data_IF_025460843364
#
_entry.id   IF_025460843364
#
_cell.length_a   1.000
_cell.length_b   1.000
_cell.length_c   1.000
_cell.angle_alpha   90.00
_cell.angle_beta   90.00
_cell.angle_gamma   90.00
#
_symmetry.space_group_name_H-M   'P 1'
#
loop_
_entity.id
_entity.type
_entity.pdbx_description
1 polymer ?
#
# COMPACT_ATOMS: atom_id res chain seq x y z
N UNK A 1 -3.40 -49.91 -75.66
CA UNK A 1 -3.79 -51.55 -75.05
C UNK A 1 -3.38 -51.99 -73.86
N UNK A 2 -4.21 -52.51 -73.30
CA UNK A 2 -4.16 -53.14 -71.93
C UNK A 2 -2.39 -53.22 -70.77
N UNK A 3 -2.72 -52.82 -69.94
CA UNK A 3 -3.67 -53.74 -68.68
C UNK A 3 -3.49 -53.09 -67.82
N UNK A 4 -4.45 -52.48 -66.88
CA UNK A 4 -3.74 -52.43 -65.42
C UNK A 4 -3.88 -53.66 -64.58
N UNK A 5 -3.36 -53.62 -63.42
CA UNK A 5 -2.90 -54.78 -62.37
C UNK A 5 -3.63 -53.88 -61.01
N UNK A 6 -5.02 -54.40 -60.46
CA UNK A 6 -5.27 -54.25 -59.00
C UNK A 6 -3.98 -54.74 -58.34
N UNK A 7 -3.53 -54.00 -57.31
CA UNK A 7 -3.17 -54.41 -56.01
C UNK A 7 -4.26 -54.13 -54.45
N UNK A 8 -3.98 -55.11 -54.28
CA UNK A 8 -4.98 -55.32 -52.81
C UNK A 8 -4.44 -54.48 -52.01
N UNK A 9 -5.43 -53.87 -51.03
CA UNK A 9 -5.39 -53.46 -49.84
C UNK A 9 -4.83 -53.98 -48.13
N UNK A 10 -3.65 -53.79 -48.16
CA UNK A 10 -3.22 -54.61 -46.79
C UNK A 10 -3.17 -53.69 -45.40
N UNK A 11 -4.25 -53.56 -44.85
CA UNK A 11 -4.25 -53.07 -43.36
C UNK A 11 -3.02 -53.19 -42.36
N UNK A 12 -2.64 -52.41 -41.77
CA UNK A 12 -1.33 -52.58 -41.04
C UNK A 12 -1.94 -51.98 -39.29
N UNK A 13 -1.83 -52.52 -38.77
CA UNK A 13 -2.45 -52.20 -37.40
C UNK A 13 -1.25 -50.91 -37.14
N UNK A 14 -1.51 -49.75 -37.10
CA UNK A 14 -1.11 -48.74 -36.28
C UNK A 14 -1.21 -48.80 -34.79
N UNK A 15 -0.25 -49.21 -33.95
CA UNK A 15 -0.80 -49.77 -32.53
C UNK A 15 -1.05 -47.71 -32.03
N UNK A 16 -2.45 -47.25 -31.77
CA UNK A 16 -2.63 -46.36 -31.19
C UNK A 16 -2.29 -46.10 -29.69
N UNK A 17 -1.02 -46.02 -29.61
CA UNK A 17 -0.66 -45.55 -27.86
C UNK A 17 -1.47 -44.64 -27.33
N UNK A 18 -2.59 -44.94 -26.38
CA UNK A 18 -3.49 -43.83 -25.47
C UNK A 18 -2.42 -43.36 -24.61
N UNK A 19 -1.78 -42.36 -25.06
CA UNK A 19 -1.33 -41.45 -23.86
C UNK A 19 -2.22 -40.19 -22.78
N UNK A 20 -2.93 -41.66 -21.82
CA UNK A 20 -3.96 -40.85 -20.64
C UNK A 20 -2.86 -39.82 -20.07
N UNK A 21 -2.80 -38.69 -20.76
CA UNK A 21 -2.81 -37.19 -19.90
C UNK A 21 -3.53 -37.33 -18.85
N UNK A 22 -3.10 -37.90 -17.67
CA UNK A 22 -3.94 -37.43 -16.38
C UNK A 22 -4.06 -35.63 -16.43
N UNK A 23 -5.01 -35.11 -16.23
CA UNK A 23 -5.48 -34.05 -16.09
C UNK A 23 -5.55 -34.08 -14.32
N UNK A 24 -3.87 -33.54 -13.77
CA UNK A 24 -3.94 -33.16 -12.63
C UNK A 24 -4.97 -31.89 -12.31
N UNK A 25 -6.33 -32.28 -11.66
CA UNK A 25 -7.13 -31.35 -10.93
C UNK A 25 -6.18 -30.87 -10.08
N UNK A 26 -5.88 -29.99 -10.14
CA UNK A 26 -5.44 -28.81 -9.17
C UNK A 26 -7.18 -28.07 -8.10
N UNK A 27 -7.03 -28.36 -7.00
CA UNK A 27 -7.84 -27.97 -6.46
C UNK A 27 -7.23 -26.51 -5.76
N UNK A 28 -7.05 -26.25 -6.09
CA UNK A 28 -6.48 -24.49 -5.16
C UNK A 28 -7.54 -25.28 -3.69
N UNK A 29 -6.58 -25.21 -2.58
CA UNK A 29 -7.32 -25.17 -1.69
C UNK A 29 -7.62 -23.36 -0.89
N UNK A 30 -9.06 -23.21 -0.89
CA UNK A 30 -9.11 -22.00 -0.61
C UNK A 30 -8.60 -22.09 1.39
N UNK A 31 -7.89 -20.82 0.88
CA UNK A 31 -7.66 -20.37 2.57
C UNK A 31 -8.25 -19.44 3.15
N UNK A 32 -8.51 -19.39 4.53
CA UNK A 32 -9.44 -18.72 4.73
C UNK A 32 -8.09 -17.39 5.43
N UNK A 33 -8.57 -16.50 4.83
CA UNK A 33 -8.00 -14.83 5.30
C UNK A 33 -7.47 -14.61 6.87
N UNK A 34 -6.38 -14.69 7.20
CA UNK A 34 -6.10 -13.99 8.38
C UNK A 34 -4.58 -13.51 8.51
N UNK A 35 -4.50 -13.24 9.92
CA UNK A 35 -2.99 -12.52 9.88
C UNK A 35 -2.66 -13.01 11.74
N UNK A 36 -1.52 -13.00 11.60
CA UNK A 36 -1.11 -13.56 13.32
C UNK A 36 -0.13 -12.56 13.48
N UNK A 37 -0.10 -12.45 14.60
CA UNK A 37 0.95 -11.71 15.23
C UNK A 37 2.53 -12.45 15.19
N UNK A 38 3.40 -11.54 14.82
CA UNK A 38 4.65 -11.82 14.46
C UNK A 38 5.90 -11.35 15.62
N UNK A 39 5.58 -9.72 15.74
CA UNK A 39 6.11 -9.35 16.77
C UNK A 39 5.74 -7.47 17.02
N UNK A 40 6.34 -7.06 17.71
CA UNK A 40 5.94 -5.64 17.89
C UNK A 40 6.89 -4.98 18.42
N UNK A 41 7.22 -3.67 17.98
CA UNK A 41 8.61 -2.74 18.36
C UNK A 41 8.35 -2.60 19.19
N UNK A 42 9.38 -1.56 20.58
CA UNK A 42 9.17 -0.89 21.67
C UNK A 42 8.35 0.01 21.24
N UNK A 43 7.55 0.88 22.47
CA UNK A 43 6.89 1.53 22.16
C UNK A 43 7.26 2.73 22.23
N UNK A 44 7.72 3.56 21.90
CA UNK A 44 9.15 4.79 21.31
C UNK A 44 8.92 5.25 20.07
N UNK A 45 8.16 4.58 19.07
CA UNK A 45 8.05 5.47 17.61
C UNK A 45 6.44 6.36 17.72
N UNK A 46 6.75 7.62 18.23
CA UNK A 46 5.94 8.17 19.03
C UNK A 46 4.43 8.98 17.73
N UNK A 47 3.43 8.65 18.23
CA UNK A 47 2.31 8.44 17.26
C UNK A 47 2.96 8.54 15.83
N UNK A 48 3.47 6.89 15.60
CA UNK A 48 3.73 6.65 13.91
C UNK A 48 2.26 6.46 13.36
N UNK A 49 2.47 6.96 12.62
CA UNK A 49 1.35 7.06 11.46
C UNK A 49 1.36 6.15 10.07
N UNK A 50 2.39 6.23 9.32
CA UNK A 50 3.13 5.25 8.05
C UNK A 50 4.28 4.42 8.56
N UNK A 51 3.97 3.45 7.58
CA UNK A 51 4.81 2.30 7.14
C UNK A 51 5.51 2.49 6.12
N UNK A 52 6.74 2.51 5.93
CA UNK A 52 6.80 2.43 4.07
C UNK A 52 7.91 1.28 4.18
N UNK A 53 8.35 0.31 3.00
CA UNK A 53 8.77 -0.37 3.01
C UNK A 53 9.32 -0.15 1.52
N UNK A 54 10.98 -0.21 1.37
CA UNK A 54 11.74 0.49 0.52
C UNK A 54 12.28 -1.56 -0.42
N UNK A 55 11.45 -1.39 -1.61
CA UNK A 55 12.05 -3.01 -2.14
C UNK A 55 12.88 -3.02 -2.49
N UNK A 56 13.88 -2.40 -3.06
CA UNK A 56 15.04 -2.49 -3.42
C UNK A 56 16.33 -3.01 -2.23
N UNK A 57 15.86 -2.21 -1.23
CA UNK A 57 16.86 -2.22 0.20
C UNK A 57 16.51 -3.10 1.47
N UNK A 58 15.21 -3.46 1.20
CA UNK A 58 14.89 -3.87 2.31
C UNK A 58 14.50 -2.96 3.72
N UNK A 59 14.69 -1.92 3.27
CA UNK A 59 14.64 -0.85 4.52
C UNK A 59 13.13 -0.58 5.22
N UNK A 60 12.74 -0.32 6.52
CA UNK A 60 11.63 0.13 6.53
C UNK A 60 11.66 1.48 7.51
N UNK A 61 10.36 2.55 6.41
CA UNK A 61 10.79 4.03 7.45
C UNK A 61 9.55 3.65 8.16
N UNK A 62 9.53 4.38 9.27
CA UNK A 62 8.26 4.68 10.07
C UNK A 62 7.94 6.35 9.80
N UNK A 63 7.22 6.90 9.38
CA UNK A 63 6.88 7.92 10.10
C UNK A 63 5.85 8.35 11.35
N UNK A 64 6.99 9.62 12.51
CA UNK A 64 6.42 9.76 13.42
C UNK A 64 5.81 11.30 13.46
N UNK A 65 4.45 11.45 14.61
CA UNK A 65 4.03 12.71 14.42
C UNK A 65 5.01 13.54 15.50
N UNK A 66 5.00 13.06 16.52
CA UNK A 66 5.61 13.41 17.95
C UNK A 66 5.28 14.40 18.47
N UNK A 67 4.49 15.71 17.56
CA UNK A 67 3.70 16.77 18.22
C UNK A 67 2.25 16.94 17.98
N UNK A 68 1.78 18.17 17.72
CA UNK A 68 0.25 18.19 17.10
C UNK A 68 0.19 17.39 15.72
N UNK A 69 -0.90 16.91 15.33
CA UNK A 69 -0.72 16.59 14.08
C UNK A 69 -1.48 17.60 12.79
N UNK A 70 -1.06 18.88 13.46
CA UNK A 70 -1.90 20.41 12.53
C UNK A 70 -1.00 21.39 13.08
N UNK A 71 0.12 21.01 14.12
CA UNK A 71 0.85 22.52 14.07
C UNK A 71 2.19 22.42 13.62
N UNK A 72 2.78 23.61 13.29
CA UNK A 72 4.37 23.30 12.44
C UNK A 72 5.26 23.94 13.76
N UNK A 73 5.62 22.88 14.20
CA UNK A 73 6.14 22.60 15.89
C UNK A 73 7.30 21.75 15.35
N UNK A 74 7.65 21.28 14.24
CA UNK A 74 9.24 20.89 13.99
C UNK A 74 9.19 19.77 14.60
N UNK A 75 8.39 19.07 15.56
CA UNK A 75 8.79 17.88 16.57
C UNK A 75 8.75 16.31 15.15
N UNK A 76 8.43 16.37 14.72
CA UNK A 76 7.64 14.88 14.09
C UNK A 76 9.33 14.70 13.54
N UNK A 77 9.42 13.14 12.69
CA UNK A 77 10.98 12.92 12.87
C UNK A 77 10.30 11.27 11.81
N UNK A 78 11.33 10.93 10.77
CA UNK A 78 11.33 9.47 10.00
C UNK A 78 12.58 8.44 11.16
N UNK A 79 11.67 7.31 11.11
CA UNK A 79 12.62 6.37 11.74
C UNK A 79 13.16 5.23 11.15
N UNK A 80 13.89 4.32 11.11
CA UNK A 80 14.54 2.98 10.43
C UNK A 80 14.26 2.33 11.48
N UNK A 81 13.29 1.10 11.13
CA UNK A 81 13.10 -0.59 11.82
C UNK A 81 13.58 -1.65 10.84
N UNK A 82 14.12 -2.47 11.63
CA UNK A 82 14.55 -4.15 11.13
C UNK A 82 13.25 -4.65 10.81
N UNK A 83 13.33 -5.99 9.31
CA UNK A 83 12.55 -6.83 9.52
C UNK A 83 11.89 -7.40 10.76
N UNK A 84 12.65 -7.40 11.51
CA UNK A 84 12.60 -8.43 12.95
C UNK A 84 11.72 -7.41 14.39
N UNK A 85 11.82 -6.01 14.05
CA UNK A 85 11.08 -5.40 14.63
C UNK A 85 12.21 -4.49 15.50
N UNK A 86 13.51 -4.53 15.52
CA UNK A 86 14.24 -3.79 16.40
C UNK A 86 14.36 -2.17 15.38
N UNK A 87 14.07 -1.35 16.41
CA UNK A 87 14.27 0.20 16.24
C UNK A 87 15.89 0.24 15.63
N UNK A 88 16.36 0.62 14.50
CA UNK A 88 17.70 0.47 14.36
C UNK A 88 18.16 2.52 14.73
N UNK A 89 17.31 2.89 13.65
CA UNK A 89 17.21 4.50 14.20
C UNK A 89 16.10 5.36 14.59
N UNK A 90 16.20 5.71 15.82
CA UNK A 90 14.93 6.60 16.11
C UNK A 90 14.85 7.46 15.63
N UNK A 91 15.99 8.59 15.43
CA UNK A 91 15.29 9.70 14.70
C UNK A 91 16.40 9.92 13.26
N UNK A 92 16.21 9.45 12.97
CA UNK A 92 16.85 9.16 11.19
C UNK A 92 16.78 10.39 10.52
N UNK A 93 15.56 11.29 10.63
CA UNK A 93 15.30 12.48 9.94
C UNK A 93 14.62 12.76 11.13
N UNK A 94 14.73 14.23 10.90
CA UNK A 94 13.93 15.17 12.28
C UNK A 94 13.93 16.71 11.89
N UNK A 95 13.00 17.55 12.87
CA UNK A 95 12.71 18.55 12.03
C UNK A 95 11.49 19.09 11.02
N UNK A 96 10.77 17.72 10.60
CA UNK A 96 9.70 17.76 10.08
C UNK A 96 8.58 18.37 10.80
N UNK A 97 7.54 18.88 10.76
CA UNK A 97 6.31 18.94 11.25
C UNK A 97 5.36 17.91 11.97
N UNK A 98 5.02 17.36 10.87
CA UNK A 98 3.51 16.00 11.02
C UNK A 98 3.86 15.28 9.61
N UNK A 99 4.98 14.21 9.81
CA UNK A 99 5.16 13.70 8.76
C UNK A 99 4.01 12.53 8.93
N UNK A 100 3.43 11.58 8.05
CA UNK A 100 2.31 11.41 7.55
C UNK A 100 2.52 10.15 6.39
N UNK A 101 1.85 9.36 5.12
CA UNK A 101 2.33 9.03 4.31
C UNK A 101 3.78 9.35 3.23
N UNK A 102 4.46 8.54 2.68
CA UNK A 102 5.82 8.45 2.41
C UNK A 102 6.15 7.47 1.24
N UNK A 103 6.73 7.89 0.29
CA UNK A 103 6.86 7.12 -1.11
C UNK A 103 8.18 7.17 -1.34
N UNK A 104 8.83 6.78 -2.17
CA UNK A 104 10.37 6.42 -2.86
C UNK A 104 10.28 6.74 -4.45
N UNK A 105 11.31 7.53 -4.46
CA UNK A 105 10.96 8.01 -6.04
C UNK A 105 13.13 8.27 -6.46
N UNK A 106 13.56 7.39 -7.39
CA UNK A 106 14.90 8.03 -7.61
C UNK A 106 15.67 8.29 -6.51
N UNK A 107 15.93 7.43 -5.41
CA UNK A 107 16.68 7.48 -4.07
C UNK A 107 16.52 8.60 -3.13
N UNK A 108 15.42 9.29 -3.29
CA UNK A 108 14.81 10.00 -2.42
C UNK A 108 13.13 9.57 -1.34
N UNK A 109 13.32 9.74 -0.39
CA UNK A 109 12.14 9.59 0.35
C UNK A 109 11.05 10.60 0.42
N UNK A 110 9.85 10.84 -0.14
CA UNK A 110 8.90 11.67 -0.20
C UNK A 110 7.99 11.90 0.63
N UNK A 111 7.38 13.01 1.64
CA UNK A 111 6.71 12.54 3.05
C UNK A 111 5.64 13.99 3.13
N UNK A 112 4.44 13.22 3.04
CA UNK A 112 3.24 14.32 3.53
C UNK A 112 4.02 15.21 4.70
N UNK A 113 4.04 16.93 4.97
CA UNK A 113 4.02 17.41 6.03
C UNK A 113 2.94 18.59 6.23
N UNK A 114 1.94 17.96 6.58
CA UNK A 114 0.74 19.43 6.84
C UNK A 114 0.13 20.12 5.25
N UNK A 115 1.21 21.15 5.02
CA UNK A 115 0.56 21.46 3.65
C UNK A 115 1.98 21.71 2.46
N UNK A 116 2.96 20.97 3.19
CA UNK A 116 3.81 20.70 2.08
C UNK A 116 4.70 19.38 1.82
N UNK A 117 5.22 19.02 0.97
CA UNK A 117 5.29 17.80 0.48
C UNK A 117 7.55 17.98 0.96
N UNK A 118 7.87 17.04 1.95
CA UNK A 118 9.16 17.24 2.23
C UNK A 118 9.78 15.99 1.63
N UNK A 119 11.19 16.45 0.51
CA UNK A 119 11.74 15.46 0.06
C UNK A 119 13.61 15.45 0.92
N UNK A 120 13.65 14.11 1.36
CA UNK A 120 14.98 13.59 1.67
C UNK A 120 15.97 12.71 0.93
N UNK A 121 17.19 13.27 0.54
CA UNK A 121 17.97 12.39 0.11
C UNK A 121 18.55 10.89 0.89
N UNK A 122 18.02 9.96 0.94
CA UNK A 122 18.19 8.32 1.50
C UNK A 122 19.45 8.48 1.94
N UNK A 123 20.28 9.10 0.85
CA UNK A 123 21.45 8.42 1.26
C UNK A 123 22.63 8.88 2.17
N UNK A 124 22.30 10.74 1.95
CA UNK A 124 22.68 11.61 3.22
C UNK A 124 22.00 11.73 4.42
N UNK A 125 20.82 11.14 4.26
CA UNK A 125 19.78 11.26 5.98
C UNK A 125 19.21 12.45 6.20
N UNK A 126 19.11 13.26 5.05
CA UNK A 126 18.73 15.18 4.85
C UNK A 126 17.74 15.52 3.97
N UNK A 127 16.51 16.20 4.55
CA UNK A 127 16.22 16.83 3.64
C UNK A 127 16.70 17.85 2.49
N UNK A 128 16.22 17.70 1.50
CA UNK A 128 17.04 17.54 0.36
C UNK A 128 15.82 18.94 -0.56
N UNK A 129 15.26 18.95 -0.35
CA UNK A 129 13.72 19.90 -0.54
C UNK A 129 12.51 19.39 0.01
N UNK A 130 11.79 21.26 0.00
CA UNK A 130 10.35 21.05 0.00
C UNK A 130 9.24 21.53 -1.11
N UNK A 131 8.16 21.28 -0.95
CA UNK A 131 7.37 21.50 -2.10
C UNK A 131 6.02 22.01 -1.30
N UNK A 132 6.32 23.53 -1.19
CA UNK A 132 4.60 23.72 -0.72
C UNK A 132 3.43 23.62 -1.56
N UNK A 133 2.24 23.56 -0.77
CA UNK A 133 1.04 23.52 -1.78
C UNK A 133 0.15 25.00 -1.27
N UNK A 134 0.31 25.84 -1.77
CA UNK A 134 -0.32 26.71 -1.32
C UNK A 134 -2.09 26.58 -0.94
N UNK A 135 -3.00 26.56 0.08
CA UNK A 135 -4.17 26.70 0.19
C UNK A 135 -4.14 24.82 0.87
N UNK A 136 -3.34 24.14 1.47
CA UNK A 136 -3.59 22.80 1.26
C UNK A 136 -3.95 22.62 2.75
N UNK A 137 -4.42 21.64 3.58
CA UNK A 137 -5.18 21.82 4.43
C UNK A 137 -4.61 20.46 5.42
N UNK A 138 -4.53 19.48 4.50
CA UNK A 138 -4.08 18.55 5.87
C UNK A 138 -3.78 17.17 4.95
N UNK A 139 -2.25 17.46 4.45
CA UNK A 139 -1.75 16.12 3.24
C UNK A 139 -1.72 15.04 4.18
N UNK A 140 -1.98 13.79 3.58
CA UNK A 140 -2.48 13.01 4.74
C UNK A 140 -0.92 11.76 3.80
N UNK A 141 -1.89 10.70 2.64
CA UNK A 141 -0.43 9.69 2.19
C UNK A 141 -0.23 10.31 1.01
N UNK A 142 0.78 9.11 0.50
CA UNK A 142 1.26 9.25 -0.35
C UNK A 142 1.75 7.74 -1.30
N UNK A 143 1.39 7.93 -2.58
CA UNK A 143 2.20 7.05 -3.06
C UNK A 143 2.77 7.28 -4.49
N UNK A 144 3.60 6.11 -5.10
CA UNK A 144 4.82 6.35 -6.22
C UNK A 144 4.26 5.77 -7.41
N UNK A 145 4.56 6.26 -8.67
CA UNK A 145 4.31 5.22 -10.16
C UNK A 145 5.12 6.59 -10.80
N UNK A 146 5.52 5.81 -11.63
CA UNK A 146 6.18 6.13 -12.96
C UNK A 146 6.40 7.55 -13.27
N UNK A 147 7.32 7.83 -11.81
CA UNK A 147 8.20 9.22 -11.43
C UNK A 147 7.50 10.41 -11.36
N UNK A 148 6.40 9.90 -10.38
CA UNK A 148 5.79 10.59 -9.97
C UNK A 148 5.00 10.37 -8.89
N UNK A 149 4.64 11.15 -7.80
CA UNK A 149 4.11 11.39 -6.19
C UNK A 149 2.85 11.85 -6.07
N UNK A 150 2.06 10.54 -6.07
CA UNK A 150 0.63 11.03 -6.09
C UNK A 150 -0.05 11.29 -4.06
N UNK A 151 -0.41 12.73 -4.25
CA UNK A 151 -0.71 12.20 -2.55
C UNK A 151 -2.20 12.82 -2.31
N UNK A 152 -2.67 13.09 -1.11
CA UNK A 152 -4.13 13.15 -1.00
C UNK A 152 -3.76 14.54 -0.07
N UNK A 153 -5.08 15.57 0.09
CA UNK A 153 -5.25 16.30 0.77
C UNK A 153 -6.52 16.48 0.93
N UNK A 154 -6.84 15.57 2.37
CA UNK A 154 -7.56 15.09 2.99
C UNK A 154 -9.16 16.15 3.37
N UNK A 155 -8.43 17.01 4.10
CA UNK A 155 -9.41 17.98 4.18
C UNK A 155 -9.95 18.88 3.26
N UNK A 156 -9.32 19.32 2.15
CA UNK A 156 -10.03 19.88 0.82
C UNK A 156 -10.50 18.77 -0.11
N UNK A 157 -10.21 17.73 0.37
CA UNK A 157 -10.89 16.39 -0.68
C UNK A 157 -10.19 16.18 -1.80
N UNK A 158 -8.83 16.67 -2.20
CA UNK A 158 -8.00 16.81 -3.73
C UNK A 158 -7.15 15.39 -3.38
N UNK A 159 -6.96 14.68 -4.11
CA UNK A 159 -5.71 14.22 -5.20
C UNK A 159 -4.59 15.06 -5.87
N UNK A 160 -3.60 15.18 -5.61
CA UNK A 160 -2.21 16.03 -6.15
C UNK A 160 -1.36 14.81 -6.71
N UNK A 161 -0.48 15.37 -7.69
CA UNK A 161 0.83 14.69 -8.14
C UNK A 161 1.51 15.91 -8.24
N UNK A 162 2.47 15.38 -7.56
CA UNK A 162 4.11 16.19 -7.66
C UNK A 162 5.04 15.16 -9.39
N UNK A 163 5.46 16.32 -10.18
CA UNK A 163 5.79 15.63 -11.21
C UNK A 163 6.78 16.44 -12.01
N UNK A 164 8.16 16.38 -12.14
CA UNK A 164 9.30 16.97 -12.36
C UNK A 164 9.46 18.45 -11.31
N UNK A 165 9.09 18.80 -10.00
CA UNK A 165 8.76 19.57 -9.40
C UNK A 165 7.59 20.98 -9.45
N UNK A 166 6.73 20.37 -10.17
CA UNK A 166 5.39 21.15 -10.52
C UNK A 166 4.39 20.03 -10.04
N UNK A 167 3.29 20.81 -8.88
CA UNK A 167 2.26 20.04 -8.31
C UNK A 167 0.96 20.53 -9.54
N UNK A 168 0.27 19.22 -9.76
CA UNK A 168 -0.75 19.50 -10.76
C UNK A 168 -2.45 19.12 -9.44
N UNK A 169 -3.24 19.09 -9.96
CA UNK A 169 -4.65 18.33 -9.29
C UNK A 169 -4.59 17.52 -10.57
N UNK A 170 -5.32 15.93 -9.31
CA UNK A 170 -5.37 14.88 -10.08
C UNK A 170 -7.21 14.77 -10.31
N UNK A 171 -7.27 14.71 -8.84
CA UNK A 171 -8.85 14.68 -8.53
C UNK A 171 -9.66 15.49 -7.25
N UNK A 172 -10.55 16.12 -7.68
CA UNK A 172 -11.52 16.86 -6.98
C UNK A 172 -12.77 16.26 -5.97
N UNK A 173 -12.83 16.84 -4.69
CA UNK A 173 -14.11 16.42 -3.97
C UNK A 173 -14.35 15.10 -3.37
N UNK A 174 -13.68 14.48 -3.18
CA UNK A 174 -12.82 13.10 -2.65
C UNK A 174 -12.60 13.43 -1.32
N UNK A 175 -14.25 14.04 -0.37
CA UNK A 175 -13.94 14.85 1.33
C UNK A 175 -13.45 13.51 1.65
N UNK A 176 -12.47 13.79 2.87
CA UNK A 176 -11.50 12.88 3.32
C UNK A 176 -10.87 11.52 2.93
N UNK A 177 -10.52 11.85 1.60
CA UNK A 177 -9.39 11.01 0.78
C UNK A 177 -8.27 10.40 1.96
N UNK A 178 -7.58 9.09 2.17
CA UNK A 178 -6.50 9.21 2.96
C UNK A 178 -5.77 8.25 1.88
N UNK A 179 -5.96 6.90 2.15
CA UNK A 179 -4.69 5.76 1.50
C UNK A 179 -5.21 6.17 -0.18
N UNK A 180 -4.18 6.24 -0.81
CA UNK A 180 -3.38 5.93 -1.95
C UNK A 180 -2.71 5.05 -2.07
N UNK A 181 -3.21 4.40 -3.74
CA UNK A 181 -2.39 3.23 -4.16
C UNK A 181 -2.25 3.10 -5.11
N UNK A 182 -1.42 3.10 -6.47
CA UNK A 182 -1.34 3.06 -8.03
C UNK A 182 -0.59 1.52 -7.95
N UNK A 183 -1.22 0.91 -8.73
CA UNK A 183 -1.48 0.07 -9.09
C UNK A 183 -0.63 -0.06 -10.56
N UNK A 184 -0.71 -1.37 -11.24
CA UNK A 184 -0.11 -1.40 -12.56
C UNK A 184 -0.86 -0.62 -13.54
N UNK A 185 -0.03 -0.59 -14.18
CA UNK A 185 -0.08 0.37 -15.29
C UNK A 185 -0.42 2.01 -15.20
N UNK A 186 0.05 2.64 -13.92
CA UNK A 186 -0.53 4.21 -13.06
C UNK A 186 -2.01 3.77 -12.86
N UNK A 187 -2.71 3.30 -12.65
CA UNK A 187 -3.71 3.01 -12.31
C UNK A 187 -4.10 3.95 -11.16
N UNK A 188 -4.97 4.90 -10.38
CA UNK A 188 -4.78 5.39 -8.96
C UNK A 188 -5.81 4.74 -8.48
N UNK A 189 -5.90 4.28 -6.95
CA UNK A 189 -6.86 3.79 -6.31
C UNK A 189 -6.63 4.53 -4.94
N UNK A 190 -7.79 5.19 -4.60
CA UNK A 190 -7.99 5.99 -3.35
C UNK A 190 -9.12 4.65 -2.04
N UNK A 191 -9.03 5.22 -0.86
CA UNK A 191 -9.61 4.89 0.40
C UNK A 191 -9.91 5.69 0.99
N UNK A 192 -11.19 5.99 1.56
CA UNK A 192 -11.76 6.94 2.11
C UNK A 192 -13.41 6.81 2.89
N UNK A 193 -13.84 7.56 3.26
CA UNK A 193 -15.00 7.68 4.19
C UNK A 193 -15.95 6.79 3.35
N UNK A 194 -16.05 7.05 1.95
CA UNK A 194 -17.43 6.02 1.30
C UNK A 194 -16.76 4.86 0.69
N UNK A 195 -15.18 4.09 0.44
CA UNK A 195 -14.37 3.25 0.80
C UNK A 195 -13.43 3.05 -0.22
N UNK A 196 -13.52 1.84 -1.05
CA UNK A 196 -12.10 1.77 -2.45
C UNK A 196 -12.80 2.36 -3.15
N UNK A 197 -11.79 3.42 -3.83
CA UNK A 197 -12.21 3.56 -4.94
C UNK A 197 -11.32 3.50 -6.38
N UNK A 198 -10.79 3.34 -7.57
CA UNK A 198 -10.19 3.78 -8.37
C UNK A 198 -10.92 4.55 -9.44
N UNK A 199 -9.76 5.31 -9.96
CA UNK A 199 -9.89 6.74 -10.58
C UNK A 199 -9.19 6.58 -11.89
N UNK A 200 -9.74 7.48 -12.67
CA UNK A 200 -9.17 7.27 -14.40
C UNK A 200 -8.34 8.57 -14.32
N UNK A 201 -7.74 8.61 -15.54
CA UNK A 201 -6.91 9.88 -16.24
C UNK A 201 -7.79 10.94 -15.77
N UNK A 202 -8.65 11.03 -15.95
CA UNK A 202 -9.45 12.68 -15.90
C UNK A 202 -10.13 12.92 -14.21
N UNK A 203 -9.51 11.85 -13.60
CA UNK A 203 -10.03 11.80 -11.99
C UNK A 203 -11.48 11.73 -11.94
N UNK A 204 -12.12 11.04 -12.90
CA UNK A 204 -13.19 10.27 -12.43
C UNK A 204 -13.04 9.37 -12.10
N UNK A 205 -14.26 8.82 -10.55
CA UNK A 205 -13.60 7.72 -9.70
C UNK A 205 -14.76 6.60 -9.86
N UNK A 206 -14.92 5.35 -10.25
CA UNK A 206 -15.90 4.41 -9.85
C UNK A 206 -15.46 3.54 -8.21
N UNK A 207 -16.52 3.24 -7.51
CA UNK A 207 -16.39 2.88 -6.19
C UNK A 207 -16.54 1.47 -6.44
N UNK A 208 -15.13 0.51 -5.82
CA UNK A 208 -15.00 -0.81 -6.35
C UNK A 208 -15.63 -1.62 -4.82
N UNK A 209 -15.57 -0.78 -4.02
CA UNK A 209 -16.13 -1.44 -2.39
C UNK A 209 -16.86 -0.12 -1.59
N UNK A 210 -17.80 -0.70 -0.98
CA UNK A 210 -18.69 0.71 -0.17
C UNK A 210 -18.65 -0.27 1.32
N UNK A 211 -18.59 -1.56 1.69
CA UNK A 211 -18.38 -1.69 2.84
C UNK A 211 -17.46 -1.45 3.86
N UNK A 212 -16.26 -1.88 3.27
CA UNK A 212 -14.79 -1.31 4.21
C UNK A 212 -15.23 0.52 3.95
N UNK A 213 -15.46 1.13 4.86
CA UNK A 213 -15.76 2.49 4.98
C UNK A 213 -15.06 3.34 5.82
N UNK A 214 -14.31 4.37 5.75
CA UNK A 214 -13.56 5.00 6.33
C UNK A 214 -11.94 4.31 6.58
N UNK A 215 -11.40 4.08 5.24
CA UNK A 215 -10.19 3.07 5.57
C UNK A 215 -9.14 4.40 5.67
N UNK A 216 -7.93 4.26 6.06
CA UNK A 216 -6.86 4.89 6.21
C UNK A 216 -6.11 4.37 5.35
N UNK A 217 -4.96 3.25 5.10
CA UNK A 217 -4.21 2.85 4.26
C UNK A 217 -4.40 1.74 3.34
N UNK A 218 -4.34 1.30 2.06
CA UNK A 218 -4.30 0.37 1.25
C UNK A 218 -3.21 0.05 0.54
N UNK A 219 -3.04 -1.33 0.68
CA UNK A 219 -2.14 -2.21 -0.43
C UNK A 219 -3.31 -3.01 -1.45
N UNK A 220 -2.45 -3.17 -2.38
CA UNK A 220 -2.84 -3.90 -3.96
C UNK A 220 -2.10 -5.40 -3.03
N UNK A 221 -2.83 -6.43 -3.41
CA UNK A 221 -2.12 -7.49 -3.32
C UNK A 221 -2.13 -8.61 -4.60
N UNK A 222 -2.87 -7.94 -5.60
CA UNK A 222 -2.56 -8.51 -7.02
C UNK A 222 -4.55 -8.94 -7.64
N UNK A 223 -4.72 -9.22 -8.66
CA UNK A 223 -6.17 -9.60 -9.32
C UNK A 223 -7.18 -8.97 -8.42
N UNK A 224 -7.68 -7.83 -8.30
CA UNK A 224 -8.44 -7.04 -7.37
C UNK A 224 -8.26 -7.75 -5.72
N UNK A 225 -7.63 -8.15 -5.35
CA UNK A 225 -7.54 -8.03 -4.18
C UNK A 225 -6.67 -6.83 -3.30
N UNK A 226 -7.37 -6.79 -1.94
CA UNK A 226 -6.69 -5.23 -1.37
C UNK A 226 -6.88 -5.39 -0.08
N UNK A 227 -5.61 -5.11 0.47
CA UNK A 227 -6.01 -4.47 2.20
C UNK A 227 -6.50 -3.12 2.50
N UNK A 228 -7.28 -3.03 3.36
CA UNK A 228 -7.77 -1.51 3.75
C UNK A 228 -7.71 -1.63 5.58
N UNK A 229 -6.90 -1.13 5.79
CA UNK A 229 -6.41 -0.20 7.49
C UNK A 229 -8.04 0.34 7.37
N UNK A 230 -8.29 0.73 8.38
CA UNK A 230 -9.26 1.73 9.41
C UNK A 230 -8.80 1.70 10.35
N UNK A 231 -8.64 3.48 10.59
CA UNK A 231 -7.70 3.83 11.87
C UNK A 231 -8.23 3.43 12.89
N UNK A 232 -9.56 3.25 13.18
CA UNK A 232 -10.06 2.81 14.70
C UNK A 232 -9.69 1.72 15.10
N UNK A 233 -8.85 0.78 14.56
CA UNK A 233 -8.04 -0.37 14.89
C UNK A 233 -8.49 -1.83 14.15
N UNK A 234 -9.11 -1.31 12.56
CA UNK A 234 -9.28 -2.22 11.64
C UNK A 234 -8.62 -2.96 10.33
N UNK A 235 -8.20 -4.39 10.50
CA UNK A 235 -8.07 -4.21 8.84
C UNK A 235 -8.47 -5.25 8.58
N UNK A 236 -8.75 -5.07 6.81
CA UNK A 236 -9.82 -5.71 6.01
C UNK A 236 -8.89 -6.14 5.12
N UNK A 237 -9.14 -7.25 4.73
CA UNK A 237 -9.24 -7.75 3.07
C UNK A 237 -10.15 -7.99 2.32
N UNK A 238 -10.33 -7.41 0.95
CA UNK A 238 -11.73 -7.40 0.19
C UNK A 238 -10.85 -8.51 -1.22
N UNK A 239 -11.66 -9.21 -1.62
CA UNK A 239 -11.66 -10.54 -2.73
C UNK A 239 -12.27 -10.43 -3.16
N UNK A 240 -12.58 -9.36 -4.41
CA UNK A 240 -14.17 -9.18 -5.41
C UNK A 240 -15.16 -8.45 -4.39
N UNK A 241 -15.88 -9.62 -4.16
CA UNK A 241 -17.23 -8.78 -3.47
C UNK A 241 -17.25 -9.94 -2.21
N UNK A 242 -15.86 -10.32 -1.79
CA UNK A 242 -15.60 -10.86 -0.73
C UNK A 242 -15.15 -9.91 0.26
N UNK A 243 -15.29 -9.38 1.55
CA UNK A 243 -14.63 -8.55 2.62
C UNK A 243 -14.68 -9.51 3.86
N UNK A 244 -13.36 -9.69 4.30
CA UNK A 244 -13.37 -10.43 5.49
C UNK A 244 -12.49 -9.51 6.57
N UNK A 245 -13.08 -9.02 7.61
CA UNK A 245 -12.25 -8.61 8.87
C UNK A 245 -10.87 -9.19 9.53
N UNK A 246 -9.64 -8.97 9.14
CA UNK A 246 -8.45 -9.61 10.13
C UNK A 246 -8.02 -9.45 11.24
N UNK A 247 -8.34 -8.39 11.87
CA UNK A 247 -7.99 -7.59 12.71
C UNK A 247 -8.69 -6.30 13.50
N UNK A 248 -9.47 -6.50 14.75
CA UNK A 248 -10.32 -5.94 15.14
C UNK A 248 -9.32 -5.22 16.65
N UNK A 249 -8.63 -4.27 16.82
CA UNK A 249 -8.31 -3.95 18.22
C UNK A 249 -8.52 -2.54 18.78
N UNK A 250 -10.01 -2.50 18.69
CA UNK A 250 -10.77 -1.16 19.00
C UNK A 250 -10.68 -1.37 20.80
N UNK A 251 -11.05 -2.58 20.88
CA UNK A 251 -11.19 -2.32 22.84
C UNK A 251 -9.47 -2.32 23.25
N UNK A 252 -8.57 -2.51 22.14
CA UNK A 252 -7.41 -2.47 22.92
C UNK A 252 -6.52 -0.46 23.16
N UNK A 253 -7.74 -0.37 22.32
CA UNK A 253 -7.33 1.63 21.95
C UNK A 253 -5.81 1.27 21.14
N UNK A 254 -5.54 0.57 20.21
CA UNK A 254 -4.65 0.48 19.40
C UNK A 254 -5.28 0.74 18.09
N UNK A 255 -5.14 1.87 17.39
CA UNK A 255 -5.58 2.49 16.02
C UNK A 255 -4.71 1.95 15.13
N UNK A 256 -5.21 1.46 13.93
CA UNK A 256 -3.98 0.82 12.57
C UNK A 256 -4.49 1.95 11.73
N UNK A 257 -3.20 2.99 11.67
CA UNK A 257 -3.23 4.02 10.56
C UNK A 257 -2.95 3.39 9.34
N UNK A 258 -1.88 3.54 8.20
CA UNK A 258 -1.71 3.31 7.16
C UNK A 258 -1.08 2.15 7.72
N UNK A 259 -0.60 1.67 6.42
CA UNK A 259 -0.07 -0.08 6.50
C UNK A 259 1.21 -0.36 5.70
N UNK A 260 2.58 -0.73 6.26
CA UNK A 260 3.18 -1.51 5.15
C UNK A 260 3.11 -2.44 4.46
N UNK A 261 4.00 -3.48 4.02
CA UNK A 261 3.57 -4.78 3.08
C UNK A 261 4.91 -5.04 2.60
N UNK A 262 5.52 -6.30 3.18
CA UNK A 262 6.30 -6.89 2.91
C UNK A 262 6.04 -8.15 2.37
N UNK A 263 6.14 -8.37 0.49
CA UNK A 263 5.27 -8.90 -0.16
C UNK A 263 5.83 -10.47 -0.38
N UNK A 264 6.84 -10.44 -0.45
CA UNK A 264 7.63 -11.63 -0.41
C UNK A 264 7.71 -12.56 0.48
N UNK A 265 7.20 -12.00 1.72
CA UNK A 265 7.45 -12.54 3.27
C UNK A 265 5.61 -12.29 3.45
N UNK A 266 4.90 -11.75 2.83
CA UNK A 266 3.62 -11.60 3.29
C UNK A 266 3.51 -11.25 4.40
N UNK A 267 3.92 -10.51 4.77
CA UNK A 267 3.41 -9.69 6.22
C UNK A 267 3.62 -8.06 6.21
N UNK A 268 2.35 -7.91 6.67
CA UNK A 268 1.71 -6.82 7.08
C UNK A 268 2.79 -5.81 8.17
N UNK A 269 3.00 -4.43 8.27
CA UNK A 269 3.40 -3.63 9.39
C UNK A 269 2.48 -3.12 9.40
N UNK A 270 1.99 -2.90 10.87
CA UNK A 270 0.44 -1.79 11.37
C UNK A 270 1.30 -0.77 12.34
N UNK A 271 1.39 0.32 12.02
CA UNK A 271 1.88 1.64 12.84
C UNK A 271 0.63 1.51 13.81
N UNK A 272 1.36 1.75 15.19
CA UNK A 272 -0.65 1.42 16.20
C UNK A 272 -0.63 3.26 16.31
N UNK A 273 -0.78 3.63 15.77
CA UNK A 273 -1.03 5.68 16.05
C UNK A 273 -1.05 6.00 17.87
N UNK A 274 -1.92 5.71 18.71
CA UNK A 274 -1.94 6.00 20.00
C UNK A 274 -0.92 5.09 20.90
N UNK A 275 -0.39 3.87 20.28
CA UNK A 275 -0.07 2.73 20.81
C UNK A 275 1.60 3.11 21.14
N UNK A 276 2.42 3.94 20.01
CA UNK A 276 3.52 4.14 19.78
C UNK A 276 4.46 3.03 19.09
N UNK A 277 4.27 2.15 18.23
CA UNK A 277 4.81 1.17 17.68
C UNK A 277 4.59 0.45 16.74
N UNK A 278 4.97 -0.16 16.17
CA UNK A 278 4.55 -0.98 14.87
C UNK A 278 4.43 -2.49 15.17
N UNK A 279 3.45 -2.68 14.87
CA UNK A 279 3.65 -4.27 15.00
C UNK A 279 2.73 -5.43 13.64
N UNK A 280 3.94 -6.06 13.48
CA UNK A 280 4.34 -7.12 11.98
C UNK A 280 3.49 -8.59 12.41
N UNK A 281 2.33 -8.43 11.37
CA UNK A 281 1.60 -9.50 11.28
C UNK A 281 2.17 -10.74 9.65
N UNK A 282 1.96 -11.84 10.14
CA UNK A 282 1.76 -12.88 8.84
C UNK A 282 0.47 -12.96 8.26
N UNK A 283 0.31 -12.34 6.79
CA UNK A 283 -0.87 -12.59 5.85
C UNK A 283 -0.47 -14.34 6.00
N UNK A 284 -2.06 -14.65 5.24
CA UNK A 284 -2.36 -15.84 5.12
C UNK A 284 -3.75 -15.65 4.55
N UNK A 285 -3.76 -15.76 2.87
CA UNK A 285 -5.28 -15.68 1.73
C UNK A 285 -4.53 -16.50 0.78
#
# INVERSE_FOLDING_TARGET
>A
MAAAPLLFWQCGESNKQESNEEVIEVTEEEVEPSLTLLWETPEELTTCESVLVDPDTGTIYVSNIEGDSREKDGKGSISIISKDGEILERDWVTGIDSPKGMGILDGKLYVTNIDEIVEIDIEKAEISNTYPLEGAKFLNDIDVAEGKVYFSDMENGKIHVLENGEITLVAEGQVGINGLRVGDGGVLYGLDKAGLKRYDTEGNHEVLNSVVTGGDGLIILGDDDYLASKWSGEIWIVQGDKETKLLDTKDMGSNTADIGYLEEEQIVLVPTFLKNKVAAYKLEY
#
